data_IF_367584890452
#
_entry.id   IF_367584890452
#
_cell.length_a   1.000
_cell.length_b   1.000
_cell.length_c   1.000
_cell.angle_alpha   90.00
_cell.angle_beta   90.00
_cell.angle_gamma   90.00
#
_symmetry.space_group_name_H-M   'P 1'
#
loop_
_entity.id
_entity.type
_entity.pdbx_description
1 polymer ?
#
# COMPACT_ATOMS: atom_id res chain seq x y z
N UNK A 1 18.45 -9.89 -26.76
CA UNK A 1 17.96 -10.89 -27.46
C UNK A 1 18.35 -12.11 -26.63
N UNK A 2 17.66 -13.14 -26.50
CA UNK A 2 17.41 -14.26 -25.73
C UNK A 2 18.19 -15.19 -26.03
N UNK A 3 18.99 -15.95 -25.79
CA UNK A 3 19.55 -17.44 -26.47
C UNK A 3 18.93 -18.60 -25.58
N UNK A 4 18.03 -19.14 -26.27
CA UNK A 4 17.19 -20.43 -25.75
C UNK A 4 18.04 -21.23 -25.85
N UNK A 5 19.05 -21.36 -26.62
CA UNK A 5 20.43 -22.32 -26.04
C UNK A 5 20.82 -22.67 -24.67
N UNK A 6 20.90 -21.46 -24.12
CA UNK A 6 21.04 -21.16 -22.72
C UNK A 6 20.42 -22.11 -21.36
N UNK A 7 21.17 -23.50 -20.67
CA UNK A 7 20.92 -23.86 -20.29
C UNK A 7 19.42 -23.36 -19.04
N UNK A 8 19.76 -22.16 -18.40
CA UNK A 8 18.83 -21.90 -17.51
C UNK A 8 17.90 -21.02 -18.01
N UNK A 9 17.82 -20.51 -19.05
CA UNK A 9 16.40 -20.27 -19.87
C UNK A 9 15.36 -21.37 -20.33
N UNK A 10 16.35 -22.47 -20.83
CA UNK A 10 15.26 -23.55 -21.47
C UNK A 10 14.71 -24.91 -19.65
N UNK A 11 15.32 -24.22 -18.74
CA UNK A 11 14.74 -24.84 -17.03
C UNK A 11 13.61 -24.03 -16.70
N UNK A 12 13.70 -22.77 -16.86
CA UNK A 12 12.51 -22.02 -16.41
C UNK A 12 11.27 -22.01 -17.61
N UNK A 13 11.48 -22.39 -18.85
CA UNK A 13 11.02 -22.76 -19.97
C UNK A 13 9.91 -24.47 -19.80
N UNK A 14 10.59 -24.83 -19.01
CA UNK A 14 10.08 -26.21 -18.90
C UNK A 14 9.96 -26.21 -17.44
N UNK A 15 10.26 -25.40 -16.80
CA UNK A 15 9.64 -25.71 -14.92
C UNK A 15 8.56 -25.23 -15.00
N UNK A 16 8.00 -26.11 -13.95
CA UNK A 16 6.03 -25.92 -13.28
C UNK A 16 6.06 -25.19 -12.23
N UNK A 17 7.44 -24.20 -11.99
CA UNK A 17 7.43 -23.62 -10.63
C UNK A 17 6.45 -22.97 -9.75
N UNK A 18 5.64 -22.58 -9.41
CA UNK A 18 5.11 -21.48 -8.60
C UNK A 18 5.73 -20.00 -9.25
N UNK A 19 4.73 -19.53 -9.55
CA UNK A 19 5.23 -17.66 -10.52
C UNK A 19 6.12 -17.47 -9.84
N UNK A 20 6.27 -17.27 -8.40
CA UNK A 20 7.01 -16.46 -7.53
C UNK A 20 8.28 -17.04 -7.36
N UNK A 21 8.39 -18.49 -7.60
CA UNK A 21 9.91 -19.15 -8.14
C UNK A 21 10.79 -18.26 -9.94
N UNK A 22 9.49 -18.54 -10.40
CA UNK A 22 9.66 -18.44 -11.61
C UNK A 22 10.09 -16.60 -12.14
N UNK A 23 9.41 -15.81 -11.38
CA UNK A 23 9.65 -14.24 -11.42
C UNK A 23 10.94 -13.94 -10.60
N UNK A 24 11.40 -14.85 -9.74
CA UNK A 24 12.77 -14.57 -8.79
C UNK A 24 13.71 -15.15 -9.73
N UNK A 25 14.16 -16.02 -10.56
CA UNK A 25 14.62 -16.67 -11.52
C UNK A 25 15.07 -15.97 -12.80
N UNK A 26 13.49 -15.28 -13.38
CA UNK A 26 13.73 -14.44 -14.56
C UNK A 26 14.69 -13.39 -14.26
N UNK A 27 14.49 -12.37 -12.99
CA UNK A 27 14.87 -11.87 -12.74
C UNK A 27 16.19 -11.49 -12.07
N UNK A 28 17.20 -12.81 -11.71
CA UNK A 28 18.31 -13.27 -11.69
C UNK A 28 18.88 -13.32 -12.88
N UNK A 29 18.52 -13.85 -13.87
CA UNK A 29 18.94 -13.88 -14.96
C UNK A 29 19.25 -13.14 -15.68
N UNK A 30 17.99 -12.16 -15.83
CA UNK A 30 17.67 -10.88 -16.60
C UNK A 30 18.90 -9.93 -16.05
N UNK A 31 19.05 -9.37 -14.61
CA UNK A 31 19.78 -9.02 -13.87
C UNK A 31 21.26 -9.39 -13.97
N UNK A 32 21.43 -10.42 -14.32
CA UNK A 32 23.41 -10.70 -15.12
C UNK A 32 23.42 -10.88 -16.43
N UNK A 33 22.52 -11.16 -17.48
CA UNK A 33 22.30 -10.35 -19.12
C UNK A 33 22.46 -8.87 -18.92
N UNK A 34 21.98 -8.03 -18.03
CA UNK A 34 21.91 -6.33 -18.25
C UNK A 34 23.63 -6.64 -18.15
N UNK A 35 24.09 -6.74 -16.59
CA UNK A 35 25.89 -6.64 -16.49
C UNK A 35 26.15 -6.76 -17.70
N UNK A 36 26.40 -8.10 -18.03
CA UNK A 36 27.55 -8.62 -19.45
C UNK A 36 26.91 -7.99 -20.43
N UNK A 37 25.99 -7.06 -20.63
CA UNK A 37 25.48 -6.18 -21.58
C UNK A 37 26.30 -4.54 -21.33
N UNK A 38 26.27 -3.81 -20.05
CA UNK A 38 26.53 -2.88 -19.40
C UNK A 38 28.12 -3.10 -19.98
N UNK A 39 28.71 -4.00 -19.11
CA UNK A 39 30.04 -4.54 -19.51
C UNK A 39 31.05 -4.16 -20.86
N UNK A 40 29.97 -3.80 -22.02
CA UNK A 40 30.57 -3.44 -23.47
C UNK A 40 30.03 -2.13 -23.67
N UNK A 41 31.07 -1.03 -23.95
CA UNK A 41 30.47 0.19 -24.16
C UNK A 41 29.58 0.49 -25.35
N UNK A 42 29.52 -0.31 -26.16
CA UNK A 42 28.39 -0.38 -27.46
C UNK A 42 26.89 -0.86 -27.09
N UNK A 43 26.96 -1.15 -25.84
CA UNK A 43 25.51 -1.45 -25.58
C UNK A 43 25.15 -0.31 -24.14
N UNK A 44 25.83 -0.04 -23.55
CA UNK A 44 25.92 0.94 -22.84
C UNK A 44 24.90 2.29 -22.64
N UNK A 45 24.71 2.81 -23.98
CA UNK A 45 23.70 4.16 -24.44
C UNK A 45 23.49 3.18 -25.28
N UNK A 46 22.93 2.42 -25.53
CA UNK A 46 21.65 1.70 -26.92
C UNK A 46 20.55 1.04 -26.25
N UNK A 47 19.42 2.70 -25.59
CA UNK A 47 18.41 2.19 -25.21
C UNK A 47 17.72 1.42 -25.69
N UNK A 48 17.63 1.09 -27.33
CA UNK A 48 16.53 0.57 -28.06
C UNK A 48 17.06 -0.90 -27.53
N UNK A 49 18.05 -1.43 -27.71
CA UNK A 49 18.85 -2.85 -27.57
C UNK A 49 18.55 -3.16 -25.88
N UNK A 50 18.56 -2.62 -25.00
CA UNK A 50 18.38 -2.54 -23.99
C UNK A 50 16.72 -2.72 -23.69
N UNK A 51 15.80 -2.08 -23.78
CA UNK A 51 14.29 -2.21 -24.25
C UNK A 51 14.00 -3.02 -24.86
N UNK A 52 14.39 -3.86 -25.83
CA UNK A 52 14.26 -4.72 -26.51
C UNK A 52 14.72 -6.23 -25.33
N UNK A 53 15.95 -6.08 -24.76
CA UNK A 53 16.24 -7.37 -24.12
C UNK A 53 15.37 -7.26 -22.46
N UNK A 54 14.63 -6.34 -22.14
CA UNK A 54 13.98 -6.14 -21.12
C UNK A 54 12.64 -6.87 -21.66
N UNK A 55 12.22 -6.21 -22.41
CA UNK A 55 10.82 -6.92 -23.44
C UNK A 55 11.13 -8.50 -23.89
N UNK A 56 11.64 -9.39 -24.15
CA UNK A 56 11.75 -10.55 -24.40
C UNK A 56 12.03 -11.16 -23.37
N UNK A 57 12.57 -11.01 -21.90
CA UNK A 57 12.04 -11.19 -20.75
C UNK A 57 11.20 -11.07 -20.11
N UNK A 58 10.31 -9.72 -20.20
CA UNK A 58 9.50 -9.99 -19.77
C UNK A 58 7.79 -10.72 -20.49
N UNK A 59 8.40 -10.93 -21.67
CA UNK A 59 7.67 -12.38 -22.86
C UNK A 59 7.33 -13.65 -22.40
N UNK A 60 8.68 -13.95 -21.74
CA UNK A 60 9.04 -15.81 -21.24
C UNK A 60 8.25 -15.14 -19.70
N UNK A 61 8.31 -14.21 -18.77
CA UNK A 61 7.15 -13.81 -17.71
C UNK A 61 5.54 -14.20 -17.87
N UNK A 62 5.11 -13.42 -18.49
CA UNK A 62 3.91 -13.56 -19.45
C UNK A 62 3.12 -15.06 -20.11
N UNK A 63 4.21 -15.70 -20.94
CA UNK A 63 4.00 -16.96 -21.10
C UNK A 63 3.83 -17.81 -19.41
N UNK A 64 4.82 -17.69 -18.77
CA UNK A 64 4.83 -18.66 -17.23
C UNK A 64 3.28 -18.26 -16.81
N UNK A 65 2.93 -16.65 -16.77
CA UNK A 65 1.78 -16.24 -15.94
C UNK A 65 0.61 -16.99 -16.99
N UNK A 66 0.92 -16.99 -18.44
CA UNK A 66 -0.80 -17.46 -19.42
C UNK A 66 -0.40 -19.46 -18.67
N UNK A 67 0.41 -19.96 -18.30
CA UNK A 67 0.49 -21.29 -18.00
C UNK A 67 0.45 -21.56 -16.81
N UNK A 68 0.46 -20.62 -15.85
CA UNK A 68 -0.43 -20.61 -14.59
C UNK A 68 -1.72 -20.37 -14.47
N UNK A 69 -1.91 -19.52 -15.14
CA UNK A 69 -3.65 -19.71 -15.56
C UNK A 69 -4.52 -20.89 -16.46
N UNK A 70 -3.86 -21.56 -17.27
CA UNK A 70 -3.97 -22.46 -17.81
C UNK A 70 -3.78 -23.78 -16.61
N UNK A 71 -3.18 -24.28 -16.17
CA UNK A 71 -2.73 -24.67 -15.10
C UNK A 71 -3.62 -24.54 -13.64
N UNK A 72 -4.54 -23.18 -13.17
CA UNK A 72 -5.47 -23.64 -12.34
C UNK A 72 -6.55 -23.67 -12.76
N UNK A 73 -7.54 -24.51 -12.03
CA UNK A 73 -8.91 -25.04 -12.37
C UNK A 73 -9.81 -23.72 -12.54
N UNK A 74 -9.86 -22.82 -11.65
CA UNK A 74 -10.78 -21.49 -11.51
C UNK A 74 -10.85 -21.21 -12.59
N UNK A 75 -9.48 -20.38 -12.53
CA UNK A 75 -8.64 -19.54 -13.45
C UNK A 75 -9.61 -20.18 -14.85
N UNK A 76 -9.06 -20.99 -15.15
CA UNK A 76 -9.35 -21.78 -16.59
C UNK A 76 -10.44 -22.28 -17.18
N UNK A 77 -11.51 -22.82 -16.08
CA UNK A 77 -12.64 -22.81 -16.43
C UNK A 77 -13.85 -21.24 -16.64
N UNK A 78 -13.22 -20.14 -16.42
CA UNK A 78 -13.88 -19.40 -16.27
C UNK A 78 -14.06 -18.60 -17.37
N UNK A 79 -15.11 -18.06 -18.09
CA UNK A 79 -15.62 -16.79 -18.78
C UNK A 79 -14.41 -15.61 -18.93
N UNK A 80 -14.23 -15.13 -17.69
CA UNK A 80 -13.14 -14.36 -17.80
C UNK A 80 -11.32 -14.90 -18.54
N UNK A 81 -11.65 -15.92 -18.11
CA UNK A 81 -9.93 -16.76 -19.25
C UNK A 81 -10.40 -16.73 -20.55
N UNK A 82 -11.53 -17.01 -20.88
CA UNK A 82 -11.52 -17.29 -22.32
C UNK A 82 -11.39 -15.69 -23.37
N UNK A 83 -11.71 -14.45 -22.45
CA UNK A 83 -11.46 -13.45 -22.58
C UNK A 83 -10.81 -12.44 -22.29
N UNK A 84 -9.51 -13.18 -21.65
CA UNK A 84 -8.60 -12.63 -21.23
C UNK A 84 -7.18 -12.81 -21.71
N UNK A 85 -6.81 -11.90 -22.42
CA UNK A 85 -5.66 -11.93 -23.22
C UNK A 85 -4.06 -10.59 -22.54
N UNK A 86 -2.98 -11.33 -22.93
CA UNK A 86 -1.85 -10.43 -22.56
C UNK A 86 -1.15 -9.56 -23.45
N UNK A 87 -0.27 -8.81 -23.47
CA UNK A 87 0.80 -8.11 -23.83
C UNK A 87 1.76 -7.29 -23.47
N UNK A 88 3.23 -7.42 -24.11
CA UNK A 88 4.34 -6.90 -23.37
C UNK A 88 4.02 -5.64 -23.86
N UNK A 89 4.37 -4.70 -23.13
CA UNK A 89 4.71 -2.98 -23.73
C UNK A 89 5.71 -2.80 -23.53
N UNK A 90 6.70 -1.44 -23.66
CA UNK A 90 7.68 -1.12 -23.64
C UNK A 90 7.36 0.34 -23.01
N UNK A 91 7.56 1.02 -21.67
CA UNK A 91 6.90 2.62 -21.63
C UNK A 91 8.97 3.23 -21.27
N UNK A 92 9.32 3.22 -22.69
CA UNK A 92 10.57 4.17 -22.35
C UNK A 92 11.58 3.29 -22.76
N UNK A 93 12.03 2.89 -21.39
CA UNK A 93 13.24 1.32 -21.30
C UNK A 93 12.08 0.22 -20.05
N UNK A 94 11.67 0.35 -19.74
CA UNK A 94 11.06 -0.37 -18.70
C UNK A 94 9.91 -1.08 -19.23
N UNK A 95 10.22 -2.47 -19.11
CA UNK A 95 8.89 -3.26 -19.78
C UNK A 95 7.68 -3.19 -18.96
N UNK A 96 6.19 -3.78 -19.69
CA UNK A 96 5.19 -3.61 -18.54
C UNK A 96 4.13 -5.10 -19.06
N UNK A 97 3.60 -5.64 -18.19
CA UNK A 97 2.57 -6.81 -18.77
C UNK A 97 1.38 -6.16 -18.74
N UNK A 98 0.59 -6.01 -19.76
CA UNK A 98 -0.91 -5.36 -19.99
C UNK A 98 -1.68 -6.52 -19.85
N UNK A 99 -2.70 -6.60 -18.84
CA UNK A 99 -4.09 -7.52 -18.53
C UNK A 99 -5.04 -7.20 -19.00
N UNK A 100 -5.64 -7.65 -20.63
CA UNK A 100 -6.61 -7.23 -21.20
C UNK A 100 -7.72 -8.23 -21.12
N UNK A 101 -8.71 -7.59 -21.34
CA UNK A 101 -10.48 -8.37 -21.54
C UNK A 101 -10.86 -7.85 -22.28
N UNK A 102 -10.92 -8.75 -23.93
CA UNK A 102 -11.45 -8.51 -25.10
C UNK A 102 -12.94 -8.88 -24.51
N UNK A 103 -13.95 -7.45 -25.33
CA UNK A 103 -15.02 -7.70 -25.30
C UNK A 103 -16.08 -8.32 -26.37
N UNK A 104 -17.49 -8.45 -26.49
CA UNK A 104 -17.62 -8.70 -27.89
C UNK A 104 -17.84 -7.58 -28.99
N UNK A 105 -17.93 -6.39 -28.43
CA UNK A 105 -17.99 -5.42 -29.25
C UNK A 105 -16.54 -5.02 -30.04
N UNK A 106 -15.38 -5.57 -30.18
CA UNK A 106 -14.46 -5.43 -30.46
C UNK A 106 -13.75 -4.48 -30.14
N UNK A 107 -13.71 -4.13 -28.37
CA UNK A 107 -12.70 -3.07 -27.97
C UNK A 107 -12.32 -3.90 -26.63
N UNK A 108 -11.18 -3.48 -26.27
CA UNK A 108 -10.06 -3.92 -25.14
C UNK A 108 -10.50 -3.27 -23.79
N UNK A 109 -10.75 -4.16 -22.87
CA UNK A 109 -10.78 -3.22 -21.44
C UNK A 109 -9.42 -4.02 -20.75
N UNK A 110 -8.34 -2.97 -20.50
CA UNK A 110 -7.43 -2.75 -20.00
C UNK A 110 -7.80 -3.16 -18.47
N UNK A 111 -7.88 -4.07 -17.98
CA UNK A 111 -7.82 -4.57 -16.54
C UNK A 111 -6.74 -4.06 -15.65
N UNK A 112 -5.46 -4.34 -15.58
CA UNK A 112 -4.26 -4.09 -14.89
C UNK A 112 -3.42 -4.55 -15.79
N UNK A 113 -1.96 -3.92 -15.04
CA UNK A 113 -0.79 -3.98 -15.54
C UNK A 113 0.44 -4.42 -14.71
N UNK A 114 0.94 -5.31 -14.86
CA UNK A 114 2.42 -5.42 -14.02
C UNK A 114 3.58 -4.42 -14.65
N UNK A 115 3.78 -3.57 -13.54
CA UNK A 115 5.04 -2.44 -14.41
C UNK A 115 6.05 -2.88 -13.78
N UNK A 116 7.53 -2.97 -14.10
CA UNK A 116 8.35 -3.55 -13.83
C UNK A 116 8.51 -4.98 -13.61
N UNK A 117 7.94 -5.71 -14.71
CA UNK A 117 7.60 -7.23 -14.31
C UNK A 117 9.02 -8.26 -14.06
N UNK A 118 10.36 -7.57 -14.56
CA UNK A 118 11.65 -8.42 -14.14
C UNK A 118 12.57 -7.85 -13.13
N UNK A 119 12.11 -7.03 -12.66
CA UNK A 119 12.97 -5.91 -11.43
C UNK A 119 12.18 -6.23 -9.67
N UNK A 120 12.99 -5.70 -9.10
CA UNK A 120 12.70 -5.71 -7.57
C UNK A 120 11.46 -4.30 -7.20
N UNK A 121 11.47 -3.66 -8.21
CA UNK A 121 10.16 -2.58 -8.29
C UNK A 121 8.84 -2.78 -8.73
N UNK A 122 8.83 -4.37 -9.73
CA UNK A 122 7.68 -4.86 -10.24
C UNK A 122 6.28 -4.37 -9.55
N UNK A 123 5.25 -4.11 -9.73
CA UNK A 123 3.98 -3.71 -8.85
C UNK A 123 2.81 -3.85 -9.93
N UNK A 124 1.72 -3.89 -9.03
CA UNK A 124 0.82 -4.47 -10.04
C UNK A 124 -0.15 -2.55 -10.15
N UNK A 125 -0.56 -2.07 -11.50
CA UNK A 125 -1.54 -0.84 -11.21
C UNK A 125 -2.90 -1.09 -11.74
N UNK A 126 -3.80 -0.66 -11.21
CA UNK A 126 -5.22 -1.11 -11.42
C UNK A 126 -5.41 -0.43 -12.81
N UNK A 127 -6.57 -0.23 -13.37
CA UNK A 127 -6.81 0.42 -14.36
C UNK A 127 -8.53 0.55 -14.76
N UNK A 128 -9.08 -0.21 -14.88
CA UNK A 128 -10.74 -0.80 -15.12
C UNK A 128 -11.11 -2.06 -14.09
N UNK A 129 -10.05 -2.14 -13.15
CA UNK A 129 -10.89 -2.97 -12.06
C UNK A 129 -11.81 -2.50 -10.92
N UNK A 130 -12.67 -3.04 -10.15
CA UNK A 130 -13.22 -2.83 -9.03
C UNK A 130 -12.56 -1.54 -8.09
N UNK A 131 -13.17 -1.17 -7.57
CA UNK A 131 -12.85 -0.07 -6.73
C UNK A 131 -13.77 0.06 -5.14
N UNK A 132 -14.06 0.88 -4.38
CA UNK A 132 -14.76 0.96 -3.08
C UNK A 132 -15.79 1.77 -3.62
N UNK A 133 -15.55 2.32 -4.40
CA UNK A 133 -16.75 3.09 -5.29
C UNK A 133 -17.62 2.29 -5.98
N UNK A 134 -16.81 1.70 -6.78
CA UNK A 134 -17.58 1.14 -7.81
C UNK A 134 -17.37 -0.73 -8.19
N UNK A 135 -17.94 -1.25 -7.26
CA UNK A 135 -17.56 -2.87 -6.86
C UNK A 135 -18.04 -3.69 -8.22
N UNK A 136 -18.77 -3.65 -8.89
CA UNK A 136 -19.03 -4.16 -9.74
C UNK A 136 -18.98 -2.82 -11.49
N UNK A 137 -17.63 -2.70 -11.95
CA UNK A 137 -17.52 -1.54 -13.08
C UNK A 137 -18.48 -2.10 -14.18
N UNK A 138 -19.31 -1.14 -14.48
CA UNK A 138 -20.52 -1.37 -15.79
C UNK A 138 -18.98 -1.45 -16.91
N UNK A 139 -18.32 -1.26 -17.32
CA UNK A 139 -17.04 -1.71 -18.27
C UNK A 139 -17.01 -3.34 -18.13
N UNK A 140 -17.40 -3.81 -16.66
CA UNK A 140 -16.51 -5.25 -16.92
C UNK A 140 -18.15 -6.13 -16.76
N UNK A 141 -18.02 -7.19 -17.64
CA UNK A 141 -19.65 -8.14 -18.19
C UNK A 141 -18.92 -8.94 -16.95
N UNK A 142 -18.11 -9.29 -16.17
CA UNK A 142 -17.86 -10.10 -15.29
C UNK A 142 -19.19 -10.80 -13.86
N UNK A 143 -19.01 -11.75 -14.32
CA UNK A 143 -20.31 -12.46 -12.87
C UNK A 143 -19.26 -13.03 -11.14
N UNK A 144 -20.11 -13.38 -10.87
CA UNK A 144 -19.21 -13.93 -9.59
C UNK A 144 -18.23 -15.06 -9.62
N UNK A 145 -18.61 -15.89 -10.50
CA UNK A 145 -17.08 -16.78 -10.63
C UNK A 145 -16.04 -16.18 -11.31
N UNK A 146 -16.39 -15.22 -12.13
CA UNK A 146 -15.45 -14.90 -12.93
C UNK A 146 -14.46 -13.69 -12.12
N UNK A 147 -15.49 -12.95 -11.26
CA UNK A 147 -14.32 -12.24 -9.93
C UNK A 147 -13.83 -13.04 -9.40
N UNK A 148 -14.37 -14.65 -8.84
CA UNK A 148 -13.02 -15.49 -8.08
C UNK A 148 -12.38 -15.83 -8.85
N UNK A 149 -12.04 -15.85 -9.98
CA UNK A 149 -11.32 -16.68 -11.15
C UNK A 149 -10.02 -15.33 -11.20
N UNK A 150 -10.72 -13.92 -11.48
CA UNK A 150 -9.84 -12.56 -11.39
C UNK A 150 -9.24 -12.83 -9.76
N UNK A 151 -9.63 -12.98 -8.63
CA UNK A 151 -8.94 -12.38 -7.16
C UNK A 151 -7.76 -13.39 -7.09
N UNK A 152 -8.05 -14.82 -7.69
CA UNK A 152 -7.44 -16.37 -7.72
C UNK A 152 -6.24 -15.37 -8.71
N UNK A 153 -6.20 -15.28 -9.93
CA UNK A 153 -5.31 -14.60 -10.70
C UNK A 153 -4.57 -13.74 -9.62
N UNK A 154 -5.02 -12.53 -9.17
CA UNK A 154 -4.28 -11.49 -8.64
C UNK A 154 -3.98 -12.12 -6.79
N UNK A 155 -3.98 -12.99 -6.78
CA UNK A 155 -3.41 -13.85 -5.68
C UNK A 155 -2.27 -14.58 -5.62
N UNK A 156 -2.26 -15.63 -7.17
CA UNK A 156 -1.23 -16.06 -7.71
C UNK A 156 0.29 -14.65 -7.87
N UNK A 157 -0.34 -13.63 -8.62
CA UNK A 157 0.81 -12.53 -8.83
C UNK A 157 0.78 -12.14 -7.21
N UNK A 158 0.89 -11.66 -6.38
CA UNK A 158 0.80 -11.87 -4.79
C UNK A 158 1.84 -12.85 -4.33
N UNK A 159 2.10 -13.65 -4.69
CA UNK A 159 3.06 -14.34 -3.95
C UNK A 159 4.31 -14.65 -4.90
N UNK A 160 4.32 -13.54 -6.38
CA UNK A 160 5.49 -13.35 -7.17
C UNK A 160 5.83 -11.68 -6.61
N UNK A 161 5.42 -11.05 -5.56
CA UNK A 161 5.52 -9.98 -4.92
C UNK A 161 4.88 -8.94 -6.03
N UNK A 162 4.07 -9.04 -6.35
CA UNK A 162 3.78 -8.40 -7.30
C UNK A 162 2.07 -7.25 -6.60
N UNK A 163 2.17 -6.16 -6.03
CA UNK A 163 1.19 -5.84 -5.32
C UNK A 163 0.81 -4.22 -5.95
N UNK A 164 -0.62 -4.23 -5.68
CA UNK A 164 -1.16 -2.96 -6.00
C UNK A 164 -0.23 -1.34 -5.03
N UNK A 165 -0.31 -0.61 -5.33
CA UNK A 165 0.13 0.24 -4.72
C UNK A 165 -0.40 0.90 -3.61
N UNK A 166 -1.78 1.22 -3.98
CA UNK A 166 -2.37 1.94 -2.82
C UNK A 166 -3.89 1.29 -2.92
N UNK A 167 -4.19 1.52 -1.37
CA UNK A 167 -6.20 0.84 -1.25
C UNK A 167 -6.91 1.37 -1.87
N UNK A 168 -6.56 2.90 -2.33
CA UNK A 168 -7.81 3.15 -3.17
C UNK A 168 -7.92 2.74 -4.67
N UNK A 169 -6.59 2.25 -5.41
CA UNK A 169 -6.94 1.39 -6.71
C UNK A 169 -7.78 0.49 -7.10
N UNK A 170 -7.86 -0.27 -5.91
CA UNK A 170 -8.63 -1.35 -6.28
C UNK A 170 -9.22 -2.17 -4.79
N UNK A 171 -10.37 -3.05 -4.80
CA UNK A 171 -10.77 -3.49 -3.53
C UNK A 171 -9.92 -5.41 -3.76
N UNK A 172 -9.67 -5.36 -4.80
CA UNK A 172 -8.91 -6.66 -5.33
C UNK A 172 -7.51 -6.65 -4.75
N UNK A 173 -7.27 -6.42 -3.78
CA UNK A 173 -6.10 -6.44 -3.11
C UNK A 173 -6.34 -6.73 -1.39
N UNK A 174 -5.46 -7.57 -0.71
CA UNK A 174 -5.68 -7.85 1.10
C UNK A 174 -6.18 -6.88 1.94
N UNK A 175 -6.90 -7.73 2.42
CA UNK A 175 -7.37 -6.79 3.77
C UNK A 175 -6.19 -6.26 4.53
N UNK A 176 -5.32 -7.20 4.97
CA UNK A 176 -4.15 -7.24 6.00
C UNK A 176 -3.86 -6.27 5.20
N UNK A 177 -2.81 -5.26 6.66
CA UNK A 177 -1.84 -4.33 6.30
C UNK A 177 -2.56 -3.13 5.32
N UNK A 178 -3.79 -3.16 4.34
CA UNK A 178 -4.24 -1.98 3.75
C UNK A 178 -4.56 -0.99 4.31
N UNK A 179 -3.69 0.14 4.05
CA UNK A 179 -3.63 1.71 5.00
C UNK A 179 -3.99 2.48 4.05
N UNK A 180 -5.19 3.28 4.29
CA UNK A 180 -5.46 4.54 3.52
C UNK A 180 -5.88 5.77 4.55
N UNK A 181 -5.70 6.73 4.01
CA UNK A 181 -6.06 8.31 4.68
C UNK A 181 -7.63 8.17 4.85
N UNK A 182 -7.58 8.84 6.14
CA UNK A 182 -8.91 9.11 6.26
C UNK A 182 -9.53 10.64 6.91
N UNK A 183 -10.46 11.16 7.18
CA UNK A 183 -10.57 12.41 7.89
C UNK A 183 -10.63 12.63 9.41
N UNK A 184 -9.67 13.34 9.31
CA UNK A 184 -8.97 13.54 10.66
C UNK A 184 -9.52 15.19 11.27
N UNK A 185 -10.58 15.05 12.35
CA UNK A 185 -10.88 16.22 13.43
C UNK A 185 -9.60 17.45 12.89
N UNK A 186 -10.01 18.49 12.73
CA UNK A 186 -8.76 19.97 12.34
C UNK A 186 -7.91 19.52 13.34
N UNK A 187 -6.66 20.39 13.01
CA UNK A 187 -5.50 20.38 13.63
C UNK A 187 -5.77 21.37 14.39
N UNK A 188 -5.28 21.45 15.78
CA UNK A 188 -5.46 22.35 16.52
C UNK A 188 -4.05 22.73 17.00
N UNK A 189 -3.31 24.02 17.61
CA UNK A 189 -1.95 24.37 17.45
C UNK A 189 -2.18 24.95 19.21
N UNK A 190 -1.41 24.44 19.87
CA UNK A 190 -0.89 24.67 21.63
C UNK A 190 0.22 24.99 21.62
N UNK A 191 1.09 26.24 21.90
CA UNK A 191 2.26 26.88 21.82
C UNK A 191 2.39 27.58 23.46
N UNK A 192 3.86 27.16 23.99
CA UNK A 192 4.09 27.60 25.06
C UNK A 192 5.34 28.34 24.83
N UNK A 193 5.75 29.90 25.33
CA UNK A 193 6.87 30.30 25.28
C UNK A 193 7.57 30.51 26.28
N UNK A 194 9.27 30.29 26.45
CA UNK A 194 9.81 30.33 27.41
C UNK A 194 10.82 31.19 27.18
N UNK A 195 10.93 32.45 28.02
CA UNK A 195 12.16 33.40 27.59
C UNK A 195 13.56 32.89 28.68
N UNK A 196 14.82 32.15 28.15
CA UNK A 196 15.82 31.28 28.48
C UNK A 196 17.23 32.54 29.58
N UNK A 197 16.87 32.46 30.83
CA UNK A 197 18.13 32.73 31.36
C UNK A 197 19.38 32.67 31.63
N UNK A 198 20.67 32.87 31.54
CA UNK A 198 21.67 32.36 31.62
C UNK A 198 21.86 31.65 32.83
N UNK A 199 20.78 31.06 33.66
CA UNK A 199 21.00 30.29 34.49
C UNK A 199 19.79 29.67 34.64
N UNK A 200 19.14 29.06 33.92
CA UNK A 200 18.36 27.94 33.42
C UNK A 200 18.84 26.98 33.30
N UNK A 201 18.97 25.64 34.10
CA UNK A 201 19.32 24.36 33.77
C UNK A 201 18.28 23.36 34.26
N UNK A 202 17.96 22.81 33.86
CA UNK A 202 17.74 22.49 31.93
C UNK A 202 16.63 23.00 31.78
N UNK A 203 16.36 23.62 30.57
CA UNK A 203 15.52 24.32 29.36
C UNK A 203 14.04 23.06 29.49
N UNK A 204 13.02 23.30 30.19
CA UNK A 204 12.01 22.23 29.82
C UNK A 204 10.55 23.23 29.25
N UNK A 205 10.22 23.00 28.25
CA UNK A 205 8.80 23.88 27.50
C UNK A 205 8.15 22.78 27.10
N UNK A 206 6.61 22.57 27.76
CA UNK A 206 5.33 21.88 28.27
C UNK A 206 4.11 22.61 27.51
N UNK A 207 3.28 21.91 26.90
CA UNK A 207 2.07 21.98 26.53
C UNK A 207 1.17 20.58 27.20
N UNK A 208 -0.39 21.15 26.88
CA UNK A 208 -0.95 20.06 27.67
C UNK A 208 -1.87 19.92 26.49
N UNK A 209 -1.75 18.91 25.55
CA UNK A 209 -2.42 18.20 24.31
C UNK A 209 -3.54 17.19 25.05
N UNK A 210 -3.85 16.93 26.22
CA UNK A 210 -4.71 15.92 26.49
C UNK A 210 -4.65 14.39 26.31
N UNK A 211 -5.64 13.76 25.62
CA UNK A 211 -6.22 12.70 25.56
C UNK A 211 -5.60 12.64 23.63
N UNK A 212 -4.96 13.93 23.00
CA UNK A 212 -4.93 13.96 21.46
C UNK A 212 -3.87 13.60 21.39
N UNK A 213 -3.59 13.21 19.84
CA UNK A 213 -2.60 12.64 19.39
C UNK A 213 -1.71 14.10 19.05
N UNK A 214 -0.09 13.83 18.94
CA UNK A 214 0.65 14.61 18.21
C UNK A 214 0.77 14.33 16.77
N UNK A 215 0.35 15.53 15.80
CA UNK A 215 0.61 15.45 14.47
C UNK A 215 2.22 15.64 14.05
N UNK A 216 2.43 17.36 15.10
CA UNK A 216 3.61 17.10 14.63
C UNK A 216 4.34 18.86 16.02
N UNK A 217 5.52 18.76 15.78
CA UNK A 217 5.79 20.22 16.85
C UNK A 217 7.06 20.62 16.26
N UNK A 218 7.08 21.64 16.48
CA UNK A 218 8.28 22.92 16.47
C UNK A 218 8.77 23.27 17.63
N UNK A 219 10.31 23.56 17.56
CA UNK A 219 10.53 25.03 18.58
C UNK A 219 11.65 25.77 17.90
N UNK A 220 11.32 26.85 17.87
CA UNK A 220 11.51 28.38 16.82
C UNK A 220 11.75 29.34 18.00
N UNK A 221 13.73 29.63 17.73
CA UNK A 221 14.03 30.82 18.29
C UNK A 221 14.35 31.53 17.13
N UNK A 222 14.36 32.95 17.00
CA UNK A 222 14.66 33.72 15.98
C UNK A 222 14.85 33.08 14.74
N UNK A 223 13.38 32.74 14.43
CA UNK A 223 12.84 32.07 13.11
C UNK A 223 13.52 30.73 12.21
N UNK A 224 14.30 30.36 13.52
CA UNK A 224 14.99 28.71 13.15
C UNK A 224 14.12 28.09 14.07
N UNK A 225 13.92 26.97 13.66
CA UNK A 225 13.66 25.70 13.93
C UNK A 225 14.89 24.95 14.87
N UNK A 226 14.54 24.76 15.95
CA UNK A 226 15.92 23.86 17.13
C UNK A 226 14.99 22.53 17.28
N UNK A 227 13.97 21.84 17.02
CA UNK A 227 13.32 20.94 17.28
C UNK A 227 13.97 19.52 17.94
N UNK A 228 15.34 19.45 16.80
CA UNK A 228 16.39 18.48 16.25
C UNK A 228 17.20 18.62 17.26
N UNK A 229 17.48 19.56 18.09
CA UNK A 229 18.64 19.60 19.45
C UNK A 229 17.98 19.62 20.69
N UNK A 230 16.74 18.96 20.54
CA UNK A 230 16.65 18.75 22.29
C UNK A 230 15.31 17.23 22.04
N UNK A 231 15.28 16.49 23.15
CA UNK A 231 14.19 15.35 23.55
C UNK A 231 12.93 15.96 23.65
N UNK A 232 12.08 15.11 22.68
CA UNK A 232 10.58 15.32 23.06
C UNK A 232 10.07 13.83 23.66
N UNK A 233 8.66 14.07 24.42
CA UNK A 233 7.76 13.37 25.20
C UNK A 233 6.95 13.79 25.17
N UNK A 234 5.88 12.66 25.14
CA UNK A 234 4.79 12.75 25.24
C UNK A 234 4.08 11.66 26.85
N UNK A 235 3.91 12.37 27.78
CA UNK A 235 3.63 11.94 29.15
C UNK A 235 2.40 11.30 28.89
N UNK A 236 2.07 9.94 29.77
CA UNK A 236 0.27 9.71 29.94
C UNK A 236 -0.48 10.29 30.55
N UNK A 237 -0.33 11.72 30.99
CA UNK A 237 -0.92 12.48 31.08
C UNK A 237 -1.44 13.40 30.05
N UNK A 238 -0.78 13.49 28.98
CA UNK A 238 -1.48 14.44 27.58
C UNK A 238 -0.35 15.59 27.92
N UNK A 239 0.89 15.39 28.62
CA UNK A 239 1.50 16.32 28.57
C UNK A 239 2.75 16.38 27.31
N UNK A 240 2.95 16.97 26.20
CA UNK A 240 4.07 17.22 25.60
C UNK A 240 5.01 17.83 26.31
N UNK A 241 6.03 17.15 25.90
CA UNK A 241 7.50 18.02 26.88
C UNK A 241 8.19 18.14 25.69
N UNK A 242 9.49 19.14 25.47
CA UNK A 242 10.42 19.25 25.17
C UNK A 242 11.42 19.81 25.98
N UNK A 243 12.86 19.32 26.24
CA UNK A 243 13.58 18.98 26.48
C UNK A 243 14.89 19.37 25.81
N UNK A 244 15.88 20.21 26.80
CA UNK A 244 17.27 20.38 26.38
C UNK A 244 18.28 21.05 27.05
N UNK A 245 19.73 20.68 27.01
CA UNK A 245 20.30 21.36 27.96
C UNK A 245 20.93 23.04 27.63
N UNK A 246 20.84 23.79 28.43
CA UNK A 246 21.50 25.13 28.29
C UNK A 246 22.62 25.14 27.11
N UNK A 247 22.54 25.95 26.70
CA UNK A 247 23.75 26.49 26.08
C UNK A 247 23.70 28.55 25.87
N UNK A 248 24.96 29.00 26.25
CA UNK A 248 25.30 29.89 26.20
C UNK A 248 24.68 30.73 24.89
N UNK A 249 24.63 29.91 23.71
CA UNK A 249 24.25 30.64 22.45
C UNK A 249 22.33 30.74 22.13
N UNK A 250 21.68 30.73 22.95
CA UNK A 250 20.42 30.36 23.29
C UNK A 250 19.69 31.11 25.02
N UNK A 251 21.06 31.89 25.53
CA UNK A 251 21.08 32.98 26.52
C UNK A 251 19.77 34.46 26.08
N UNK A 252 18.92 35.16 26.93
CA UNK A 252 18.45 36.34 26.73
C UNK A 252 17.49 35.51 25.37
N UNK A 253 17.23 34.55 25.03
CA UNK A 253 16.82 33.88 23.60
C UNK A 253 15.02 33.80 24.27
N UNK A 254 14.19 33.89 23.92
CA UNK A 254 12.56 33.68 23.78
C UNK A 254 12.71 32.46 23.04
N UNK A 255 12.28 30.47 23.38
CA UNK A 255 12.01 29.92 22.62
C UNK A 255 10.76 29.75 22.96
N UNK A 256 9.72 28.81 21.33
CA UNK A 256 8.41 28.88 21.51
C UNK A 256 8.24 27.14 20.59
N UNK A 257 7.85 26.58 21.59
CA UNK A 257 7.60 25.39 21.56
C UNK A 257 5.80 25.40 20.52
N UNK A 258 5.67 24.69 19.36
CA UNK A 258 4.45 25.16 18.75
C UNK A 258 4.30 23.58 18.95
N UNK A 259 3.13 22.81 19.35
CA UNK A 259 2.26 21.93 19.15
C UNK A 259 1.38 22.07 18.19
N UNK A 260 1.22 20.88 17.54
CA UNK A 260 -0.21 20.49 16.35
C UNK A 260 -0.65 18.93 16.91
N UNK A 261 -1.78 18.95 16.97
CA UNK A 261 -2.03 18.29 17.96
C UNK A 261 -3.45 17.74 16.96
N UNK A 262 -4.09 16.49 17.31
CA UNK A 262 -5.52 16.03 16.48
C UNK A 262 -6.20 15.16 17.66
N UNK A 263 -7.85 15.48 17.44
CA UNK A 263 -8.38 14.28 18.97
C UNK A 263 -8.72 13.23 18.03
N UNK A 264 -8.29 12.29 18.90
CA UNK A 264 -8.81 10.91 18.63
C UNK A 264 -9.77 10.25 18.77
N UNK A 265 -10.24 10.83 20.20
CA UNK A 265 -11.36 10.70 20.85
C UNK A 265 -12.82 10.64 19.77
N UNK A 266 -12.88 11.28 18.93
CA UNK A 266 -13.78 11.14 17.81
C UNK A 266 -13.32 11.36 16.67
N UNK A 267 -12.45 10.27 16.10
CA UNK A 267 -12.56 10.31 14.53
C UNK A 267 -13.74 9.86 13.68
N UNK A 268 -14.20 10.75 13.02
CA UNK A 268 -15.51 10.30 12.53
C UNK A 268 -15.38 8.52 11.48
N UNK A 269 -14.50 8.57 10.84
CA UNK A 269 -14.48 7.07 10.57
C UNK A 269 -14.75 6.35 11.73
N UNK A 270 -14.01 6.30 13.04
CA UNK A 270 -14.63 5.47 14.00
C UNK A 270 -15.67 5.13 14.55
N UNK A 271 -16.23 6.40 14.85
CA UNK A 271 -17.50 6.59 14.95
C UNK A 271 -18.40 6.00 14.11
N UNK A 272 -18.46 6.30 12.79
CA UNK A 272 -19.12 5.33 11.67
C UNK A 272 -19.08 4.20 11.66
N UNK A 273 -18.00 3.62 12.04
CA UNK A 273 -17.53 1.92 12.21
C UNK A 273 -18.43 1.61 13.51
N UNK A 274 -18.34 1.92 14.24
CA UNK A 274 -18.91 1.58 15.56
C UNK A 274 -20.65 1.43 15.38
N UNK A 275 -21.05 2.61 15.35
CA UNK A 275 -22.50 2.89 14.70
C UNK A 275 -22.62 1.71 13.91
N UNK A 276 -21.91 1.12 12.33
CA UNK A 276 -22.46 0.34 11.55
C UNK A 276 -22.23 -1.11 11.93
N UNK A 277 -21.26 -1.28 13.06
CA UNK A 277 -20.68 -2.53 13.49
C UNK A 277 -21.99 -2.77 14.74
N UNK A 278 -22.72 -2.18 15.76
CA UNK A 278 -23.42 -2.14 16.43
C UNK A 278 -25.00 -2.48 15.53
N UNK A 279 -25.51 -1.86 14.63
CA UNK A 279 -26.24 -2.29 13.82
C UNK A 279 -27.13 -3.80 13.18
N UNK A 280 -24.94 -3.75 12.88
CA UNK A 280 -24.80 -5.21 12.91
C UNK A 280 -24.73 -6.39 13.62
N UNK A 281 -25.12 -6.14 15.35
CA UNK A 281 -24.88 -7.18 16.01
C UNK A 281 -23.30 -7.59 16.28
N UNK A 282 -22.29 -6.44 15.85
CA UNK A 282 -20.95 -6.92 15.96
C UNK A 282 -20.17 -6.04 16.87
N UNK A 283 -19.61 -6.66 18.16
CA UNK A 283 -18.79 -6.01 19.29
C UNK A 283 -17.74 -5.58 18.29
N UNK A 284 -17.49 -4.09 18.61
CA UNK A 284 -16.16 -3.45 18.52
C UNK A 284 -15.53 -2.53 20.30
N UNK A 285 -14.24 -3.13 20.10
CA UNK A 285 -13.71 -2.82 21.60
C UNK A 285 -12.40 -1.73 21.38
N UNK A 286 -11.79 -1.12 21.96
CA UNK A 286 -10.24 -0.81 22.15
C UNK A 286 -9.24 -2.28 22.68
N UNK A 287 -8.30 -2.50 21.70
CA UNK A 287 -7.38 -2.94 22.82
C UNK A 287 -6.45 -2.33 23.19
N UNK A 288 -5.82 -3.08 23.99
CA UNK A 288 -4.74 -2.87 24.96
C UNK A 288 -4.23 -1.84 25.12
N UNK A 289 -3.54 -2.16 22.95
CA UNK A 289 -3.09 -0.78 23.15
C UNK A 289 -3.73 0.42 22.64
N UNK A 290 -3.06 1.32 22.80
CA UNK A 290 -3.84 2.76 22.48
C UNK A 290 -3.64 2.94 20.90
N UNK A 291 -4.99 3.66 19.92
CA UNK A 291 -4.98 4.04 19.21
C UNK A 291 -5.10 2.39 18.18
N UNK A 292 -5.56 1.32 18.73
CA UNK A 292 -6.01 0.21 18.26
C UNK A 292 -7.18 -0.28 18.40
N UNK A 293 -8.26 -0.84 18.03
CA UNK A 293 -9.65 -1.01 17.72
C UNK A 293 -10.14 -2.53 17.31
N UNK A 294 -10.56 -3.24 17.61
CA UNK A 294 -10.47 -4.81 17.30
C UNK A 294 -12.62 -4.73 17.24
N UNK A 295 -12.50 -5.46 15.78
CA UNK A 295 -14.04 -5.92 15.52
C UNK A 295 -13.89 -7.54 15.69
N UNK A 296 -14.80 -7.84 16.24
CA UNK A 296 -15.57 -9.63 16.12
C UNK A 296 -15.84 -9.66 15.31
N UNK A 297 -15.68 -10.34 14.02
CA UNK A 297 -16.84 -11.04 13.07
C UNK A 297 -17.38 -11.89 13.07
N UNK A 298 -19.33 -12.20 12.55
CA UNK A 298 -19.49 -13.38 12.90
C UNK A 298 -19.12 -14.80 12.50
N UNK A 299 -17.97 -14.59 11.62
CA UNK A 299 -16.55 -16.04 11.58
C UNK A 299 -15.88 -16.40 12.79
N UNK A 300 -16.00 -15.30 13.44
CA UNK A 300 -14.87 -15.28 15.26
C UNK A 300 -13.54 -15.11 14.91
N UNK A 301 -13.23 -14.37 13.26
CA UNK A 301 -11.84 -13.52 12.94
C UNK A 301 -12.17 -11.89 13.47
N UNK A 302 -11.31 -11.67 13.92
CA UNK A 302 -10.92 -10.54 14.52
C UNK A 302 -10.57 -9.61 13.29
N UNK A 303 -11.26 -8.32 13.08
CA UNK A 303 -10.84 -7.26 11.97
C UNK A 303 -10.28 -6.12 12.73
N UNK A 304 -8.77 -6.02 13.45
CA UNK A 304 -7.98 -4.99 14.14
C UNK A 304 -7.72 -3.55 12.80
N UNK A 305 -7.93 -2.48 14.03
CA UNK A 305 -7.71 -1.26 13.14
C UNK A 305 -7.01 -0.91 14.06
N UNK A 306 -5.17 -0.27 13.45
CA UNK A 306 -4.52 0.60 13.88
C UNK A 306 -4.36 2.04 13.31
N UNK A 307 -4.63 3.27 14.49
CA UNK A 307 -4.65 4.94 13.89
C UNK A 307 -3.62 5.28 13.76
N UNK A 308 -3.01 5.71 12.61
CA UNK A 308 -2.11 7.00 12.77
C UNK A 308 -2.04 8.11 12.52
N UNK A 309 -2.25 8.75 13.61
CA UNK A 309 -2.75 10.67 13.68
C UNK A 309 -1.47 11.04 12.95
N UNK A 310 -0.10 10.61 12.82
CA UNK A 310 0.86 11.88 12.22
C UNK A 310 0.69 11.55 10.25
N UNK A 311 0.64 10.11 10.33
CA UNK A 311 0.47 9.77 8.76
C UNK A 311 -1.53 10.46 8.57
N UNK A 312 -1.89 10.60 9.37
CA UNK A 312 -3.91 10.54 8.83
C UNK A 312 -4.19 9.47 8.21
N UNK A 313 -3.80 8.51 8.84
CA UNK A 313 -4.47 7.36 8.46
C UNK A 313 -4.70 6.43 9.44
N UNK A 314 -5.53 4.99 8.91
CA UNK A 314 -5.96 3.61 9.35
C UNK A 314 -5.61 2.72 9.00
N UNK A 315 -4.69 1.81 9.20
CA UNK A 315 -4.07 0.55 8.40
C UNK A 315 -5.07 -0.94 9.64
N UNK A 316 -5.77 -1.59 8.19
CA UNK A 316 -6.22 -2.76 8.82
C UNK A 316 -5.68 -3.69 9.25
N UNK A 317 -5.97 -5.00 9.85
CA UNK A 317 -5.56 -5.84 10.51
C UNK A 317 -6.13 -6.51 10.30
N UNK A 318 -5.71 -8.30 9.39
CA UNK A 318 -6.54 -9.55 9.62
C UNK A 318 -5.49 -11.01 9.37
N UNK A 319 -6.49 -11.77 9.91
CA UNK A 319 -5.86 -13.17 10.37
C UNK A 319 -5.38 -13.76 9.45
N UNK A 320 -6.46 -13.75 8.32
CA UNK A 320 -6.25 -13.83 6.80
C UNK A 320 -5.42 -13.24 5.86
N UNK A 321 -4.14 -13.64 6.08
CA UNK A 321 -3.74 -11.98 4.66
C UNK A 321 -3.71 -12.24 4.06
N UNK A 322 -4.17 -12.90 3.07
CA UNK A 322 -4.64 -13.43 1.53
C UNK A 322 -6.07 -13.20 1.25
N UNK A 323 -6.84 -12.73 2.34
CA UNK A 323 -8.15 -12.14 1.92
C UNK A 323 -8.54 -11.09 1.43
N UNK A 324 -8.97 -11.13 0.08
CA UNK A 324 -9.53 -9.52 -0.18
C UNK A 324 -10.17 -9.05 -0.04
N UNK A 325 -10.18 -7.20 0.09
CA UNK A 325 -11.51 -6.54 0.32
C UNK A 325 -12.57 -6.97 -0.14
N UNK A 326 -12.50 -7.01 -1.80
CA UNK A 326 -13.70 -7.85 -2.42
C UNK A 326 -14.39 -8.66 -1.57
N UNK A 327 -13.77 -10.17 -0.90
CA UNK A 327 -14.37 -11.02 -0.60
C UNK A 327 -14.64 -10.71 1.19
N UNK A 328 -14.57 -10.27 1.47
CA UNK A 328 -14.60 -9.81 3.20
C UNK A 328 -15.86 -8.91 2.68
N UNK A 329 -16.26 -7.40 1.95
CA UNK A 329 -17.03 -6.68 1.74
C UNK A 329 -18.26 -7.60 1.35
N UNK A 330 -18.03 -8.32 0.19
CA UNK A 330 -19.31 -9.55 0.04
C UNK A 330 -19.77 -10.05 1.17
N UNK A 331 -18.90 -10.31 2.51
CA UNK A 331 -19.54 -11.09 3.22
C UNK A 331 -20.14 -10.56 4.54
N UNK A 332 -19.54 -9.21 4.24
CA UNK A 332 -20.26 -8.25 5.45
C UNK A 332 -20.59 -6.85 4.11
N UNK A 333 -21.83 -6.01 4.04
CA UNK A 333 -21.95 -5.53 3.05
C UNK A 333 -21.30 -3.87 4.08
N UNK A 334 -22.03 -3.80 5.17
CA UNK A 334 -21.47 -2.70 5.96
C UNK A 334 -20.24 -2.14 5.89
N UNK A 335 -19.10 -3.09 6.16
CA UNK A 335 -17.89 -2.85 6.03
C UNK A 335 -17.77 -2.21 4.62
N UNK A 336 -18.18 -2.68 2.80
CA UNK A 336 -17.84 -1.93 2.38
C UNK A 336 -18.13 -0.53 2.18
N UNK A 337 -19.44 -0.15 2.54
CA UNK A 337 -20.31 1.65 2.92
C UNK A 337 -19.28 2.26 3.87
N UNK A 338 -18.57 1.28 4.99
CA UNK A 338 -17.84 1.85 6.10
C UNK A 338 -16.65 2.73 5.35
N UNK A 339 -15.92 1.84 4.60
CA UNK A 339 -14.81 2.14 3.76
C UNK A 339 -15.27 2.79 2.63
N UNK A 340 -16.13 3.07 1.98
CA UNK A 340 -16.69 4.15 1.14
C UNK A 340 -16.62 5.91 1.81
N UNK A 341 -17.29 5.91 2.77
CA UNK A 341 -16.85 6.70 3.95
C UNK A 341 -15.95 7.30 4.60
N UNK A 342 -14.88 6.44 4.87
CA UNK A 342 -13.73 6.76 5.73
C UNK A 342 -12.54 6.84 5.09
N UNK A 343 -12.47 6.14 3.67
CA UNK A 343 -11.64 6.31 2.55
C UNK A 343 -11.17 7.91 1.85
N UNK A 344 -10.72 9.02 2.92
CA UNK A 344 -10.61 9.77 1.90
C UNK A 344 -9.79 10.30 0.37
N UNK A 345 -10.58 10.83 -0.62
CA UNK A 345 -10.42 10.99 -1.82
C UNK A 345 -9.33 11.81 -1.92
#
# INVERSE_FOLDING_TARGET
MINYNQPKIHDIIDSKAPISDIHREITSIYGSALLNLNDKPQWQTNAAALANNAAEFGRILMNKIHEMCCNDELISNSNLFEHLWMQTDINGATPQIKFNYANDKSSNILLFTINHPIDQQGHLQAENLPTIYDIQPAALPLDDNDYAALIRLIKQLYTADYHFNTAVETILQPVDGLTFNTVFPPVQAISASQEIHSNDEPISLKVNVGSNDIANYEVMVNGKNIADTGDAQLTDDGTFIWERDSDDDLADQTLTLSVNYVSTDHLPALDDLFIAASMNGILMRASDQADEYELTLPNNQILGLTISAPRQAIRLHYPEPTLHVYELIKQYDFLGEWLKGAIKN
#
